data_IF_219262991143
#
_entry.id   IF_219262991143
#
_cell.length_a   1.000
_cell.length_b   1.000
_cell.length_c   1.000
_cell.angle_alpha   90.00
_cell.angle_beta   90.00
_cell.angle_gamma   90.00
#
_symmetry.space_group_name_H-M   'P 1'
#
loop_
_entity.id
_entity.type
_entity.pdbx_description
1 polymer ?
#
# COMPACT_ATOMS: atom_id res chain seq x y z
N UNK A 1 -38.35 -1.89 -18.94
CA UNK A 1 -37.62 -2.85 -19.47
C UNK A 1 -37.85 -3.26 -21.26
N UNK A 2 -36.07 -3.56 -21.82
CA UNK A 2 -36.47 -3.65 -22.80
C UNK A 2 -36.88 -5.11 -23.67
N UNK A 3 -37.59 -5.00 -24.79
CA UNK A 3 -38.76 -6.12 -25.21
C UNK A 3 -37.63 -7.32 -25.59
N UNK A 4 -37.79 -8.38 -25.11
CA UNK A 4 -36.81 -9.83 -25.65
C UNK A 4 -36.77 -9.55 -27.30
N UNK A 5 -35.64 -9.45 -27.34
CA UNK A 5 -35.76 -9.60 -29.36
C UNK A 5 -35.71 -10.80 -29.81
N UNK A 6 -36.13 -10.88 -31.15
CA UNK A 6 -36.96 -12.39 -31.55
C UNK A 6 -35.22 -13.32 -32.14
N UNK A 7 -35.46 -14.63 -31.92
CA UNK A 7 -34.02 -15.56 -32.12
C UNK A 7 -33.39 -14.93 -33.32
N UNK A 8 -34.23 -14.67 -34.25
CA UNK A 8 -33.89 -14.37 -35.63
C UNK A 8 -32.66 -13.59 -35.62
N UNK A 9 -33.41 -12.18 -34.75
CA UNK A 9 -32.05 -11.44 -34.47
C UNK A 9 -31.04 -12.01 -34.15
N UNK A 10 -30.98 -12.60 -33.04
CA UNK A 10 -29.74 -13.01 -31.94
C UNK A 10 -28.85 -13.64 -33.25
N UNK A 11 -29.31 -14.52 -33.46
CA UNK A 11 -28.35 -15.25 -34.25
C UNK A 11 -27.57 -14.34 -35.08
N UNK A 12 -27.93 -13.06 -35.95
CA UNK A 12 -27.22 -11.50 -36.44
C UNK A 12 -26.03 -11.89 -35.44
N UNK A 13 -25.67 -11.76 -33.94
CA UNK A 13 -24.98 -11.78 -33.13
C UNK A 13 -23.77 -12.67 -33.69
N UNK A 14 -24.43 -14.01 -33.84
CA UNK A 14 -23.02 -15.46 -34.28
C UNK A 14 -22.24 -15.22 -35.53
N UNK A 15 -21.11 -14.87 -35.29
CA UNK A 15 -20.05 -15.26 -36.68
C UNK A 15 -20.66 -16.65 -37.11
N UNK A 16 -20.20 -16.73 -38.65
CA UNK A 16 -20.31 -17.98 -39.42
C UNK A 16 -19.66 -19.50 -38.67
N UNK A 17 -18.60 -19.49 -38.00
CA UNK A 17 -18.35 -20.45 -37.30
C UNK A 17 -18.79 -21.09 -35.77
N UNK A 18 -19.55 -19.75 -34.88
CA UNK A 18 -20.15 -19.74 -34.07
C UNK A 18 -21.90 -20.37 -34.72
N UNK A 19 -22.31 -19.98 -35.56
CA UNK A 19 -23.21 -21.00 -35.97
C UNK A 19 -23.22 -22.20 -36.04
N UNK A 20 -22.01 -22.53 -36.87
CA UNK A 20 -22.24 -24.02 -37.14
C UNK A 20 -21.99 -24.32 -36.38
N UNK A 21 -21.56 -24.37 -34.96
CA UNK A 21 -21.25 -24.89 -33.66
C UNK A 21 -22.45 -24.93 -32.86
N UNK A 22 -23.27 -23.53 -32.94
CA UNK A 22 -24.66 -24.10 -32.58
C UNK A 22 -25.43 -24.90 -33.26
N UNK A 23 -25.24 -24.84 -34.49
CA UNK A 23 -26.07 -25.95 -35.13
C UNK A 23 -25.67 -27.67 -34.78
N UNK A 24 -24.30 -27.76 -35.10
CA UNK A 24 -23.45 -29.35 -34.60
C UNK A 24 -23.96 -29.29 -32.93
N UNK A 25 -24.08 -28.82 -32.03
CA UNK A 25 -24.75 -28.95 -31.05
C UNK A 25 -26.02 -29.30 -30.59
N UNK A 26 -26.75 -28.33 -31.35
CA UNK A 26 -28.31 -28.42 -31.08
C UNK A 26 -28.81 -29.47 -31.98
N UNK A 27 -28.18 -30.39 -32.86
CA UNK A 27 -28.69 -31.71 -33.81
C UNK A 27 -28.63 -32.24 -33.31
N UNK A 28 -27.78 -32.59 -32.39
CA UNK A 28 -27.87 -33.63 -31.41
C UNK A 28 -28.86 -33.88 -30.23
N UNK A 29 -29.47 -32.74 -30.06
CA UNK A 29 -31.05 -32.78 -29.10
C UNK A 29 -31.97 -33.30 -30.11
N UNK A 30 -32.73 -34.90 -30.05
CA UNK A 30 -33.21 -35.22 -30.65
C UNK A 30 -34.74 -34.46 -30.46
N UNK A 31 -35.33 -33.90 -29.08
CA UNK A 31 -36.42 -32.70 -28.87
C UNK A 31 -36.69 -32.00 -29.52
N UNK A 32 -37.84 -31.59 -30.39
CA UNK A 32 -37.79 -30.47 -31.16
C UNK A 32 -37.87 -29.56 -29.74
N UNK A 33 -38.41 -29.58 -28.83
CA UNK A 33 -39.22 -28.66 -27.76
C UNK A 33 -37.59 -28.15 -27.20
N UNK A 34 -36.89 -29.21 -26.01
CA UNK A 34 -35.19 -28.75 -25.86
C UNK A 34 -34.53 -28.64 -27.05
N UNK A 35 -34.48 -28.91 -27.55
CA UNK A 35 -33.63 -27.67 -29.46
C UNK A 35 -34.05 -26.31 -29.33
N UNK A 36 -35.30 -26.21 -29.27
CA UNK A 36 -35.75 -24.53 -29.37
C UNK A 36 -35.12 -23.79 -28.06
N UNK A 37 -35.59 -24.76 -27.13
CA UNK A 37 -35.01 -24.02 -25.57
C UNK A 37 -33.67 -23.85 -26.04
N UNK A 38 -32.70 -25.08 -26.29
CA UNK A 38 -31.51 -24.89 -26.14
C UNK A 38 -30.90 -23.64 -26.92
N UNK A 39 -31.35 -23.19 -27.86
CA UNK A 39 -30.67 -22.33 -28.63
C UNK A 39 -31.09 -20.91 -28.40
N UNK A 40 -32.61 -20.92 -27.96
CA UNK A 40 -32.92 -19.44 -27.32
C UNK A 40 -32.11 -19.46 -25.91
N UNK A 41 -32.07 -20.22 -24.77
CA UNK A 41 -31.14 -20.18 -23.77
C UNK A 41 -29.76 -19.51 -24.36
N UNK A 42 -28.86 -20.29 -25.48
CA UNK A 42 -27.89 -19.96 -25.30
C UNK A 42 -27.39 -18.74 -25.95
N UNK A 43 -28.78 -18.23 -26.81
CA UNK A 43 -28.31 -17.22 -27.34
C UNK A 43 -28.81 -15.85 -26.51
N UNK A 44 -29.72 -15.90 -25.47
CA UNK A 44 -29.67 -14.81 -24.51
C UNK A 44 -28.33 -14.89 -23.55
N UNK A 45 -27.90 -15.99 -23.46
CA UNK A 45 -27.01 -15.62 -22.19
C UNK A 45 -25.71 -15.28 -22.98
N UNK A 46 -25.86 -15.66 -24.05
CA UNK A 46 -24.38 -15.03 -24.92
C UNK A 46 -24.83 -13.38 -24.97
N UNK A 47 -25.94 -12.81 -25.23
CA UNK A 47 -26.09 -11.75 -25.45
C UNK A 47 -25.71 -10.83 -24.34
N UNK A 48 -26.54 -11.24 -23.01
CA UNK A 48 -26.22 -11.24 -21.81
C UNK A 48 -25.15 -11.07 -21.22
N UNK A 49 -24.22 -11.12 -21.94
CA UNK A 49 -22.82 -10.86 -21.53
C UNK A 49 -21.95 -9.64 -22.03
N UNK A 50 -21.37 -9.02 -21.17
CA UNK A 50 -20.57 -7.46 -21.70
C UNK A 50 -20.20 -8.11 -23.06
N UNK A 51 -20.56 -6.34 -23.46
CA UNK A 51 -20.29 -6.32 -25.12
C UNK A 51 -18.81 -6.44 -25.25
N UNK A 52 -18.21 -5.78 -24.50
CA UNK A 52 -16.35 -6.05 -24.35
C UNK A 52 -16.11 -7.46 -24.77
N UNK A 53 -16.53 -8.58 -23.65
CA UNK A 53 -16.21 -9.72 -23.92
C UNK A 53 -16.52 -10.48 -25.76
N UNK A 54 -17.51 -9.81 -25.84
CA UNK A 54 -18.44 -10.24 -27.21
C UNK A 54 -17.45 -9.61 -28.61
N UNK A 55 -16.46 -8.52 -28.53
CA UNK A 55 -15.70 -7.87 -29.50
C UNK A 55 -14.63 -8.59 -29.94
N UNK A 56 -13.73 -9.36 -28.85
CA UNK A 56 -12.73 -9.69 -28.97
C UNK A 56 -12.61 -11.13 -29.80
N UNK A 57 -12.26 -11.50 -30.26
CA UNK A 57 -12.81 -12.96 -31.56
C UNK A 57 -12.48 -14.27 -31.32
N UNK A 58 -11.43 -14.31 -30.13
CA UNK A 58 -10.88 -15.49 -29.15
C UNK A 58 -12.02 -15.37 -27.86
N UNK A 59 -12.10 -14.68 -27.39
CA UNK A 59 -12.38 -14.30 -25.95
C UNK A 59 -14.34 -14.25 -26.36
N UNK A 60 -14.45 -13.90 -27.46
CA UNK A 60 -15.98 -13.97 -27.67
C UNK A 60 -16.46 -15.92 -28.30
N UNK A 61 -15.48 -16.92 -28.50
CA UNK A 61 -15.67 -17.77 -28.87
C UNK A 61 -15.79 -18.68 -27.47
N UNK A 62 -14.76 -18.56 -26.72
CA UNK A 62 -15.02 -19.39 -24.95
C UNK A 62 -15.87 -18.72 -24.65
N UNK A 63 -16.44 -17.88 -24.34
CA UNK A 63 -17.76 -16.98 -23.73
C UNK A 63 -18.88 -17.82 -24.43
N UNK A 64 -19.06 -17.77 -25.72
CA UNK A 64 -19.69 -18.49 -26.54
C UNK A 64 -20.04 -19.92 -26.22
N UNK A 65 -18.77 -20.75 -26.02
CA UNK A 65 -19.08 -22.42 -25.44
C UNK A 65 -18.99 -22.22 -23.98
N UNK A 66 -18.96 -21.42 -23.27
CA UNK A 66 -19.40 -21.48 -21.79
C UNK A 66 -20.58 -21.54 -21.50
N UNK A 67 -21.45 -20.42 -22.28
CA UNK A 67 -22.94 -20.30 -21.98
C UNK A 67 -23.41 -21.72 -22.68
N UNK A 68 -22.93 -21.89 -23.63
CA UNK A 68 -23.55 -23.11 -24.40
C UNK A 68 -23.66 -24.22 -23.57
N UNK A 69 -22.52 -24.60 -22.77
CA UNK A 69 -22.64 -25.30 -22.14
C UNK A 69 -23.16 -25.18 -20.58
N UNK A 70 -23.58 -24.52 -20.04
CA UNK A 70 -24.31 -23.92 -18.94
C UNK A 70 -25.43 -24.41 -19.36
N UNK A 71 -26.25 -24.17 -20.87
CA UNK A 71 -27.53 -24.20 -21.17
C UNK A 71 -27.79 -25.82 -21.41
N UNK A 72 -26.49 -26.69 -21.65
CA UNK A 72 -26.39 -27.85 -21.48
C UNK A 72 -26.90 -28.24 -20.49
N UNK A 73 -25.96 -27.90 -19.64
CA UNK A 73 -25.96 -28.37 -18.02
C UNK A 73 -27.50 -28.09 -17.42
N UNK A 74 -28.09 -27.26 -18.14
CA UNK A 74 -29.91 -26.93 -16.96
C UNK A 74 -30.71 -27.70 -17.81
N UNK A 75 -30.17 -28.25 -19.42
CA UNK A 75 -31.49 -29.17 -19.65
C UNK A 75 -31.04 -30.36 -19.24
N UNK A 76 -29.80 -30.87 -18.77
CA UNK A 76 -29.27 -32.20 -18.47
C UNK A 76 -29.81 -32.32 -16.68
N UNK A 77 -29.77 -31.13 -15.86
CA UNK A 77 -30.05 -31.10 -14.35
C UNK A 77 -31.47 -31.02 -14.44
N UNK A 78 -32.20 -30.28 -15.09
CA UNK A 78 -33.12 -29.65 -14.10
C UNK A 78 -34.54 -30.46 -13.92
N UNK A 79 -35.07 -30.34 -12.83
CA UNK A 79 -36.20 -31.25 -12.23
C UNK A 79 -37.49 -31.06 -13.16
N UNK A 80 -38.08 -29.98 -14.41
CA UNK A 80 -38.56 -29.84 -14.75
C UNK A 80 -39.15 -30.26 -16.20
N UNK A 81 -39.95 -31.72 -15.98
CA UNK A 81 -40.11 -32.14 -17.10
C UNK A 81 -39.73 -33.84 -17.39
N UNK A 82 -41.13 -34.89 -16.28
CA UNK A 82 -40.28 -36.71 -16.51
C UNK A 82 -40.46 -37.18 -17.60
N UNK A 83 -38.67 -37.30 -17.80
CA UNK A 83 -38.29 -38.85 -18.15
C UNK A 83 -36.82 -38.50 -19.04
N UNK A 84 -36.01 -38.61 -18.16
CA UNK A 84 -34.41 -38.29 -18.17
C UNK A 84 -33.99 -39.66 -18.64
N UNK A 85 -33.61 -39.25 -20.24
CA UNK A 85 -33.00 -40.91 -20.44
C UNK A 85 -31.29 -40.39 -20.49
N UNK A 86 -30.66 -41.07 -19.75
CA UNK A 86 -29.62 -40.56 -19.59
C UNK A 86 -28.68 -41.78 -20.32
N UNK A 87 -27.47 -41.58 -20.79
CA UNK A 87 -26.30 -42.60 -21.67
C UNK A 87 -25.03 -42.35 -20.13
N UNK A 88 -24.80 -44.00 -20.38
CA UNK A 88 -24.53 -44.04 -18.53
C UNK A 88 -23.14 -43.62 -18.53
N UNK A 89 -22.87 -43.76 -16.64
CA UNK A 89 -21.87 -43.40 -16.16
C UNK A 89 -20.38 -42.66 -16.76
N UNK A 90 -19.70 -43.24 -17.78
CA UNK A 90 -18.56 -42.87 -18.29
C UNK A 90 -18.92 -41.05 -19.07
N UNK A 91 -20.49 -40.70 -19.43
CA UNK A 91 -20.25 -39.27 -19.80
C UNK A 91 -20.05 -38.56 -18.86
N UNK A 92 -20.81 -39.05 -17.76
CA UNK A 92 -20.96 -37.98 -16.53
C UNK A 92 -19.31 -37.66 -16.27
N UNK A 93 -18.27 -38.25 -16.34
CA UNK A 93 -17.11 -38.29 -15.96
C UNK A 93 -16.31 -37.46 -16.51
N UNK A 94 -16.38 -38.40 -17.39
CA UNK A 94 -16.12 -37.37 -19.08
C UNK A 94 -16.40 -35.75 -18.56
N UNK A 95 -17.52 -35.62 -18.12
CA UNK A 95 -18.24 -33.69 -18.85
C UNK A 95 -17.56 -33.41 -17.61
N UNK A 96 -17.63 -33.76 -16.32
CA UNK A 96 -17.25 -33.34 -15.29
C UNK A 96 -15.30 -33.35 -15.41
N UNK A 97 -14.57 -34.22 -15.72
CA UNK A 97 -12.77 -33.77 -15.99
C UNK A 97 -12.71 -32.78 -17.24
N UNK A 98 -13.86 -32.80 -18.18
CA UNK A 98 -13.68 -31.58 -19.10
C UNK A 98 -13.78 -30.24 -18.73
N UNK A 99 -14.87 -29.85 -17.85
CA UNK A 99 -15.32 -28.96 -17.35
C UNK A 99 -14.23 -28.69 -16.18
N UNK A 100 -13.53 -29.44 -15.39
CA UNK A 100 -12.20 -29.32 -14.57
C UNK A 100 -11.31 -28.91 -15.17
N UNK A 101 -10.89 -29.60 -16.63
CA UNK A 101 -9.76 -28.96 -17.14
C UNK A 101 -10.20 -27.69 -18.00
N UNK A 102 -11.46 -27.26 -18.63
CA UNK A 102 -11.65 -25.90 -18.98
C UNK A 102 -11.13 -24.53 -17.62
N UNK A 103 -11.51 -25.17 -16.76
CA UNK A 103 -11.51 -24.26 -15.83
C UNK A 103 -10.69 -23.63 -15.43
N UNK A 104 -9.45 -25.13 -15.15
CA UNK A 104 -7.57 -24.94 -15.04
C UNK A 104 -7.58 -23.76 -15.90
N UNK A 105 -7.68 -24.41 -17.75
CA UNK A 105 -7.12 -23.33 -18.51
C UNK A 105 -7.62 -21.89 -18.71
N UNK A 106 -8.46 -21.83 -18.32
CA UNK A 106 -9.46 -20.38 -17.91
C UNK A 106 -8.61 -20.06 -16.91
N UNK A 107 -8.35 -20.41 -15.75
CA UNK A 107 -7.25 -19.49 -14.96
C UNK A 107 -5.73 -19.79 -15.29
N UNK A 108 -5.22 -20.60 -16.20
CA UNK A 108 -4.16 -20.40 -16.27
C UNK A 108 -4.03 -19.35 -17.51
N UNK A 109 -5.21 -18.67 -18.50
CA UNK A 109 -4.77 -17.92 -19.17
C UNK A 109 -5.18 -16.54 -18.40
N UNK A 110 -5.83 -16.33 -17.27
CA UNK A 110 -6.07 -15.53 -16.67
C UNK A 110 -5.06 -15.37 -16.24
N UNK A 111 -3.99 -16.08 -15.45
CA UNK A 111 -2.63 -15.83 -14.64
C UNK A 111 -1.58 -15.23 -16.04
N UNK A 112 -1.89 -15.77 -16.96
CA UNK A 112 -0.47 -15.75 -17.66
C UNK A 112 -0.82 -13.87 -18.77
N UNK A 113 -2.40 -13.78 -18.59
CA UNK A 113 -2.26 -12.31 -18.98
C UNK A 113 -2.09 -11.79 -18.30
N UNK A 114 -2.81 -11.62 -16.52
CA UNK A 114 -2.05 -10.67 -15.64
C UNK A 114 -0.58 -10.51 -15.38
N UNK A 115 0.14 -11.60 -15.46
CA UNK A 115 1.67 -11.70 -15.65
C UNK A 115 2.22 -10.66 -16.73
N UNK A 116 1.22 -11.29 -17.87
CA UNK A 116 2.06 -10.30 -19.58
C UNK A 116 1.68 -8.76 -19.23
N UNK A 117 0.75 -8.89 -18.75
CA UNK A 117 -0.09 -7.32 -18.26
C UNK A 117 0.45 -6.87 -17.73
N UNK A 118 1.23 -6.80 -16.26
CA UNK A 118 1.70 -6.39 -15.48
C UNK A 118 3.68 -6.16 -16.07
N UNK A 119 4.11 -7.35 -16.17
CA UNK A 119 5.17 -6.79 -17.55
C UNK A 119 5.38 -6.45 -18.45
N UNK A 120 3.98 -6.67 -19.36
CA UNK A 120 4.25 -5.44 -20.66
C UNK A 120 4.07 -4.41 -20.93
N UNK A 121 3.02 -3.97 -19.59
CA UNK A 121 2.89 -2.50 -19.06
C UNK A 121 4.44 -2.26 -18.31
N UNK A 122 5.04 -2.85 -17.62
CA UNK A 122 6.78 -2.66 -17.09
C UNK A 122 7.58 -2.02 -18.48
N UNK A 123 7.13 -2.60 -19.03
CA UNK A 123 8.06 -3.22 -20.40
C UNK A 123 7.79 -1.69 -21.44
N UNK A 124 6.59 -1.86 -21.66
CA UNK A 124 6.14 -1.11 -22.72
C UNK A 124 6.23 0.70 -22.12
N UNK A 125 5.89 0.81 -20.87
CA UNK A 125 6.48 1.77 -20.28
C UNK A 125 8.09 2.28 -20.10
N UNK A 126 8.86 1.06 -19.81
CA UNK A 126 10.32 1.76 -20.35
C UNK A 126 10.37 2.30 -21.31
N UNK A 127 9.76 1.93 -22.68
CA UNK A 127 9.93 1.86 -23.83
C UNK A 127 9.40 3.07 -24.26
N UNK A 128 8.45 3.73 -23.72
CA UNK A 128 7.77 4.97 -23.53
C UNK A 128 8.72 5.95 -23.23
N UNK A 129 8.90 6.06 -21.80
CA UNK A 129 9.98 6.44 -20.85
C UNK A 129 11.49 7.12 -21.52
N UNK A 130 11.83 5.89 -22.41
CA UNK A 130 12.76 5.63 -23.54
C UNK A 130 12.52 6.70 -24.51
N UNK A 131 11.55 6.71 -25.30
CA UNK A 131 11.09 6.99 -26.58
C UNK A 131 10.92 8.42 -26.29
N UNK A 132 10.39 8.92 -25.30
CA UNK A 132 10.34 10.23 -24.78
C UNK A 132 11.63 11.02 -24.28
N UNK A 133 12.49 10.56 -23.64
CA UNK A 133 13.65 11.00 -23.48
C UNK A 133 14.55 11.44 -24.94
N UNK A 134 14.34 10.57 -25.58
CA UNK A 134 14.64 10.66 -27.26
C UNK A 134 14.15 11.90 -28.14
N UNK A 135 13.05 12.14 -27.48
CA UNK A 135 12.00 13.00 -28.67
C UNK A 135 12.02 14.34 -28.07
N UNK A 136 12.02 14.81 -26.98
CA UNK A 136 12.20 15.79 -26.50
C UNK A 136 13.53 16.09 -25.53
N UNK A 137 14.44 16.69 -25.89
CA UNK A 137 15.31 16.83 -25.34
C UNK A 137 15.08 18.17 -24.19
N UNK A 138 14.42 17.10 -23.06
CA UNK A 138 14.82 17.42 -21.74
C UNK A 138 15.99 18.37 -21.38
N UNK A 139 15.69 19.83 -20.62
CA UNK A 139 16.85 20.68 -20.85
C UNK A 139 17.56 19.80 -19.64
N UNK A 140 18.88 19.58 -19.58
CA UNK A 140 19.46 18.96 -18.72
C UNK A 140 19.31 20.06 -17.47
N UNK A 141 18.45 19.62 -16.58
CA UNK A 141 18.11 20.50 -15.23
C UNK A 141 19.15 19.72 -13.83
N UNK A 142 20.38 20.23 -14.43
CA UNK A 142 21.39 19.91 -13.26
C UNK A 142 21.36 18.80 -12.56
N UNK A 143 22.24 17.65 -12.76
CA UNK A 143 22.41 16.53 -12.20
C UNK A 143 23.51 16.86 -11.20
N UNK A 144 23.76 18.51 -11.03
CA UNK A 144 24.45 18.91 -10.33
C UNK A 144 23.94 19.88 -9.32
N UNK A 145 22.75 19.55 -8.88
CA UNK A 145 22.33 20.32 -7.50
C UNK A 145 23.14 19.49 -6.56
N UNK A 146 23.81 20.39 -5.63
CA UNK A 146 24.43 19.72 -4.20
C UNK A 146 23.30 19.08 -3.26
N UNK A 147 23.91 17.94 -2.73
CA UNK A 147 22.36 17.56 -1.85
C UNK A 147 22.00 18.84 -1.37
N UNK A 148 20.77 19.81 -1.28
CA UNK A 148 19.87 20.26 -0.93
C UNK A 148 19.58 20.75 0.62
N UNK A 149 20.98 21.52 1.00
CA UNK A 149 21.41 21.74 2.28
C UNK A 149 20.49 23.09 2.83
N UNK A 150 19.33 22.77 3.14
CA UNK A 150 18.59 23.07 4.22
C UNK A 150 19.38 24.16 5.15
N UNK A 151 19.08 25.38 4.99
CA UNK A 151 19.30 26.55 6.00
C UNK A 151 19.03 25.67 7.36
N UNK A 152 19.89 25.58 8.71
CA UNK A 152 19.44 25.43 9.79
C UNK A 152 18.38 26.27 10.69
N UNK A 153 17.91 25.61 11.29
CA UNK A 153 16.50 26.31 11.94
C UNK A 153 16.92 27.61 13.31
N UNK A 154 16.52 29.01 12.40
CA UNK A 154 17.26 30.09 13.20
C UNK A 154 16.77 30.34 14.75
N UNK A 155 15.62 29.80 14.80
CA UNK A 155 14.86 30.43 16.67
C UNK A 155 15.05 28.96 17.12
N UNK A 156 14.83 28.52 18.29
CA UNK A 156 14.17 27.72 18.97
C UNK A 156 12.85 26.98 18.82
N UNK A 157 12.76 25.77 19.02
CA UNK A 157 10.80 25.46 18.99
C UNK A 157 9.74 26.60 20.22
N UNK A 158 9.10 26.65 19.18
CA UNK A 158 8.00 27.76 20.17
C UNK A 158 7.34 26.78 21.60
N UNK A 159 7.43 27.37 22.29
CA UNK A 159 7.16 26.21 23.86
C UNK A 159 5.44 26.27 23.38
N UNK A 160 4.80 26.95 22.76
CA UNK A 160 3.53 27.24 23.07
C UNK A 160 3.08 27.65 21.58
N UNK A 161 2.08 26.54 20.92
CA UNK A 161 1.66 26.60 19.83
C UNK A 161 -0.03 26.08 20.15
N UNK A 162 -0.42 27.48 19.79
CA UNK A 162 -2.22 27.37 20.42
C UNK A 162 -2.80 27.45 18.66
N UNK A 163 -3.54 26.64 18.84
CA UNK A 163 -5.24 26.83 17.74
C UNK A 163 -5.62 28.12 17.46
N UNK A 164 -5.65 29.28 16.58
CA UNK A 164 -5.99 30.47 16.33
C UNK A 164 -7.84 30.70 15.71
N UNK A 165 -7.65 29.65 14.84
CA UNK A 165 -9.43 29.44 14.44
C UNK A 165 -9.19 27.74 13.34
N UNK A 166 -10.44 27.11 13.90
CA UNK A 166 -10.93 25.96 13.25
C UNK A 166 -11.94 26.51 12.38
N UNK A 167 -12.16 26.46 11.08
CA UNK A 167 -13.54 26.72 10.59
C UNK A 167 -13.42 25.56 8.99
N UNK A 168 -14.65 25.25 8.63
CA UNK A 168 -14.78 24.37 7.62
C UNK A 168 -13.76 24.41 6.01
N UNK A 169 -12.25 25.70 6.09
CA UNK A 169 -11.67 25.84 5.48
C UNK A 169 -10.93 24.68 6.04
N UNK A 170 -10.62 24.86 7.37
CA UNK A 170 -9.27 24.41 8.18
C UNK A 170 -8.81 24.43 9.14
N UNK A 171 -7.84 24.45 9.78
CA UNK A 171 -7.07 24.95 11.19
C UNK A 171 -6.04 26.27 10.55
N UNK A 172 -5.74 27.31 11.49
CA UNK A 172 -4.68 28.14 11.42
C UNK A 172 -4.10 28.29 12.78
N UNK A 173 -2.93 28.38 12.86
CA UNK A 173 -2.57 27.87 14.23
C UNK A 173 -1.61 29.42 14.13
N UNK A 174 -0.84 29.82 15.21
CA UNK A 174 -0.35 30.78 15.95
C UNK A 174 1.14 30.72 15.31
N UNK A 175 1.78 29.95 14.86
CA UNK A 175 3.07 29.64 14.62
C UNK A 175 2.78 29.90 12.97
N UNK A 176 1.55 30.27 12.31
CA UNK A 176 1.43 30.60 11.01
C UNK A 176 1.05 29.32 10.02
N UNK A 177 1.04 28.09 10.38
CA UNK A 177 0.66 26.63 10.34
C UNK A 177 -0.70 26.84 9.41
N UNK A 178 -1.33 26.97 8.38
CA UNK A 178 -2.34 26.21 7.73
C UNK A 178 -2.36 24.61 7.23
N UNK A 179 -3.48 24.14 8.54
CA UNK A 179 -3.63 22.60 8.32
C UNK A 179 -5.06 23.27 7.24
N UNK A 180 -5.11 21.84 5.99
CA UNK A 180 -6.81 22.07 5.39
C UNK A 180 -7.39 20.28 5.69
N UNK A 181 -8.29 20.32 6.08
CA UNK A 181 -9.03 19.43 6.51
C UNK A 181 -9.76 19.02 6.02
N UNK A 182 -10.53 19.16 4.61
CA UNK A 182 -11.38 18.29 3.84
C UNK A 182 -11.43 17.08 3.49
N UNK A 183 -10.73 16.62 3.45
CA UNK A 183 -9.76 14.69 3.29
C UNK A 183 -9.73 14.67 4.75
N UNK A 184 -10.05 14.98 6.10
CA UNK A 184 -10.09 14.44 7.28
C UNK A 184 -10.92 13.25 7.04
N UNK A 185 -10.42 12.08 7.91
CA UNK A 185 -11.47 11.24 8.84
C UNK A 185 -10.96 10.80 9.80
N UNK A 186 -12.07 10.67 10.92
CA UNK A 186 -12.28 9.70 12.34
C UNK A 186 -11.43 8.15 11.61
N UNK A 187 -9.91 8.23 12.52
CA UNK A 187 -9.30 6.90 12.85
C UNK A 187 -10.08 6.31 13.79
N UNK A 188 -10.01 4.95 13.98
CA UNK A 188 -9.92 4.07 15.42
C UNK A 188 -9.16 4.70 16.17
N UNK A 189 -9.17 4.14 17.86
CA UNK A 189 -8.41 4.95 18.68
C UNK A 189 -7.09 4.37 19.12
N UNK A 190 -6.36 5.27 19.33
CA UNK A 190 -4.60 5.28 19.77
C UNK A 190 -4.54 4.00 20.91
N UNK A 191 -4.38 2.93 20.66
CA UNK A 191 -4.26 1.79 21.72
C UNK A 191 -2.71 1.06 21.59
N UNK A 192 -2.11 1.63 22.30
CA UNK A 192 -0.89 0.49 22.26
C UNK A 192 0.11 0.02 22.99
N UNK A 193 1.30 -0.24 23.25
CA UNK A 193 2.04 -0.49 24.53
C UNK A 193 3.14 -0.04 24.00
N UNK A 194 3.78 0.40 25.46
CA UNK A 194 4.62 0.89 25.65
C UNK A 194 6.11 0.11 26.44
N UNK A 195 6.90 -0.17 26.17
CA UNK A 195 7.31 -1.71 26.28
C UNK A 195 9.22 -0.95 27.56
N UNK A 196 8.77 -0.60 28.94
CA UNK A 196 10.13 -0.45 29.78
C UNK A 196 11.31 -1.17 29.38
N UNK A 197 12.53 0.00 29.08
CA UNK A 197 13.79 -0.43 29.06
C UNK A 197 14.42 -1.17 29.73
N UNK A 198 13.86 -1.01 31.05
CA UNK A 198 14.33 -1.54 31.98
C UNK A 198 13.72 -3.11 32.54
N UNK A 199 13.01 -3.95 31.77
CA UNK A 199 12.42 -5.15 31.59
C UNK A 199 11.46 -4.97 32.26
N UNK A 200 10.62 -3.65 32.95
CA UNK A 200 9.47 -3.87 33.64
C UNK A 200 8.50 -4.53 32.65
N UNK A 201 7.17 -4.51 33.03
CA UNK A 201 6.25 -5.49 32.17
C UNK A 201 5.31 -4.02 31.25
N UNK A 202 5.37 -4.82 30.33
CA UNK A 202 4.83 -3.48 28.82
C UNK A 202 3.10 -2.93 29.68
N UNK A 203 3.43 -1.30 29.52
CA UNK A 203 2.09 -0.35 29.73
C UNK A 203 1.52 -0.52 28.92
N UNK A 204 0.43 -0.51 28.83
CA UNK A 204 -1.16 -0.28 27.92
C UNK A 204 -1.25 1.09 28.15
N UNK A 205 -1.28 1.76 26.78
CA UNK A 205 -1.14 3.58 26.58
C UNK A 205 -2.37 3.82 25.36
N UNK A 206 -2.58 4.69 25.28
CA UNK A 206 -3.75 4.84 24.60
C UNK A 206 -4.28 7.29 24.35
N UNK A 207 -4.76 7.17 23.61
CA UNK A 207 -5.50 8.41 23.28
C UNK A 207 -4.06 9.50 22.85
N UNK A 208 -3.06 9.88 23.47
CA UNK A 208 -2.38 10.69 22.71
C UNK A 208 -0.99 9.39 21.98
N UNK A 209 -0.89 10.22 20.80
CA UNK A 209 0.19 10.04 20.22
C UNK A 209 1.72 9.78 21.26
N UNK A 210 2.77 9.76 20.60
CA UNK A 210 4.30 9.79 21.82
C UNK A 210 5.05 9.94 20.38
N UNK A 211 4.90 10.15 19.33
CA UNK A 211 5.97 10.37 18.49
C UNK A 211 5.50 10.81 16.68
N UNK A 212 6.43 11.08 16.26
CA UNK A 212 6.18 11.53 14.46
C UNK A 212 7.04 10.74 13.59
N UNK A 213 6.23 10.26 12.85
CA UNK A 213 7.45 9.13 11.77
C UNK A 213 7.15 10.03 10.54
N UNK A 214 8.31 10.52 10.21
CA UNK A 214 8.48 11.13 8.68
C UNK A 214 8.23 10.27 7.21
N UNK A 215 7.41 10.40 6.26
CA UNK A 215 7.24 9.64 5.07
C UNK A 215 7.66 10.54 4.00
N UNK A 216 7.95 9.46 2.92
CA UNK A 216 8.16 10.07 1.44
C UNK A 216 6.74 9.31 0.71
N UNK A 217 6.00 10.10 0.22
CA UNK A 217 4.80 9.44 -0.66
C UNK A 217 5.44 8.76 -2.30
N UNK A 218 6.44 8.94 -2.41
CA UNK A 218 7.51 8.18 -3.57
C UNK A 218 6.20 8.29 -4.47
N UNK A 219 5.65 9.50 -4.71
CA UNK A 219 4.50 9.52 -6.06
C UNK A 219 5.08 9.86 -7.36
N UNK A 220 4.56 9.47 -7.78
CA UNK A 220 4.96 10.28 -9.65
C UNK A 220 4.65 11.64 -9.44
N UNK A 221 5.41 12.33 -9.79
CA UNK A 221 5.49 13.80 -9.76
C UNK A 221 5.73 14.18 -10.89
N UNK A 222 4.87 15.33 -11.51
CA UNK A 222 5.16 16.32 -12.54
C UNK A 222 6.57 17.21 -12.39
N UNK A 223 7.26 17.97 -13.41
CA UNK A 223 8.16 18.87 -12.91
C UNK A 223 7.35 20.29 -12.33
N UNK A 224 8.27 20.70 -11.32
CA UNK A 224 7.72 21.59 -10.22
C UNK A 224 7.99 22.91 -11.54
N UNK A 225 7.28 23.24 -12.77
CA UNK A 225 6.82 24.49 -13.48
C UNK A 225 5.83 24.65 -13.68
N UNK A 226 5.25 26.15 -13.72
CA UNK A 226 3.78 26.40 -14.12
C UNK A 226 3.23 26.32 -15.15
N UNK A 227 3.94 25.52 -16.18
CA UNK A 227 3.10 24.55 -16.99
C UNK A 227 2.12 24.02 -16.72
N UNK A 228 2.85 22.63 -15.75
CA UNK A 228 2.02 21.87 -14.86
C UNK A 228 1.27 22.32 -13.83
N UNK A 229 1.02 23.32 -13.46
CA UNK A 229 0.25 23.43 -12.23
C UNK A 229 -0.72 22.77 -12.32
N UNK A 230 -1.77 22.70 -13.13
CA UNK A 230 -2.96 22.15 -13.45
C UNK A 230 -3.22 20.71 -13.18
N UNK A 231 -1.36 19.86 -13.35
CA UNK A 231 -1.60 18.85 -13.10
C UNK A 231 -1.09 18.53 -12.36
N UNK A 232 -0.38 18.86 -11.63
CA UNK A 232 0.47 19.30 -10.10
C UNK A 232 -0.62 18.84 -8.96
N UNK A 233 -1.73 19.99 -9.34
CA UNK A 233 -2.95 19.90 -8.56
C UNK A 233 -3.77 19.13 -8.90
N UNK A 234 -4.34 18.64 -9.97
CA UNK A 234 -4.97 17.23 -9.77
C UNK A 234 -4.20 16.04 -9.36
N UNK A 235 -3.09 15.81 -9.74
CA UNK A 235 -2.72 14.62 -9.08
C UNK A 235 -2.64 14.68 -8.11
N UNK A 236 -1.96 16.07 -6.95
CA UNK A 236 -2.04 15.98 -5.88
C UNK A 236 -3.67 15.83 -4.71
N UNK A 237 -4.19 16.43 -5.50
CA UNK A 237 -5.95 15.70 -5.33
C UNK A 237 -6.33 14.76 -5.24
N UNK A 238 -6.03 13.28 -6.34
CA UNK A 238 -6.14 12.29 -6.61
C UNK A 238 -5.65 11.45 -5.29
N UNK A 239 -4.05 12.05 -5.26
CA UNK A 239 -3.57 11.27 -4.37
C UNK A 239 -4.25 11.63 -2.73
N UNK A 240 -4.33 12.63 -2.53
CA UNK A 240 -5.07 13.33 -1.00
C UNK A 240 -6.76 12.32 -1.18
N UNK A 241 -7.64 11.87 -2.22
CA UNK A 241 -8.94 11.24 -1.94
C UNK A 241 -8.08 9.64 -2.25
N UNK A 242 -7.16 9.43 -2.19
CA UNK A 242 -7.16 7.67 -2.41
C UNK A 242 -6.05 7.72 -0.93
N UNK A 243 -5.58 8.31 -0.22
CA UNK A 243 -5.04 8.46 1.00
C UNK A 243 -6.21 8.24 1.97
N UNK A 244 -7.02 9.14 1.95
CA UNK A 244 -7.70 9.29 2.64
C UNK A 244 -9.12 8.20 2.64
N UNK A 245 -9.10 7.64 1.20
CA UNK A 245 -10.02 6.71 1.58
C UNK A 245 -9.11 5.08 2.17
N UNK A 246 -8.27 5.13 2.18
CA UNK A 246 -7.26 3.63 2.86
C UNK A 246 -6.40 4.07 4.37
N UNK A 247 -6.69 5.57 4.38
CA UNK A 247 -6.73 5.89 5.90
C UNK A 247 -5.26 5.86 6.28
N UNK A 248 -4.21 6.09 5.10
CA UNK A 248 -2.88 6.11 5.12
C UNK A 248 -2.26 7.78 5.59
N UNK A 249 -1.43 8.00 6.48
CA UNK A 249 -0.52 8.92 7.03
C UNK A 249 -1.92 9.96 7.51
N UNK A 250 -1.08 10.37 8.90
CA UNK A 250 -1.81 11.18 9.71
C UNK A 250 -2.13 12.74 8.70
N UNK A 251 -1.12 13.04 8.01
CA UNK A 251 -0.29 14.24 7.21
C UNK A 251 0.07 14.51 6.08
N UNK A 252 -0.24 14.63 5.24
CA UNK A 252 0.62 15.17 4.03
C UNK A 252 0.93 17.02 3.62
N UNK A 253 1.89 16.62 3.54
CA UNK A 253 2.57 17.86 2.78
C UNK A 253 2.35 17.65 1.48
N UNK A 254 1.96 18.58 0.64
CA UNK A 254 2.27 18.68 -0.46
C UNK A 254 3.54 19.37 -1.34
N UNK A 255 3.85 19.58 -2.61
CA UNK A 255 4.95 20.14 -2.84
C UNK A 255 4.71 21.61 -2.97
N UNK A 256 3.96 22.30 -3.17
CA UNK A 256 3.80 23.64 -2.89
C UNK A 256 3.96 24.13 -1.23
N UNK A 257 3.90 23.38 0.27
CA UNK A 257 3.74 23.45 1.63
C UNK A 257 2.60 23.16 1.98
N UNK A 258 1.53 23.07 1.51
CA UNK A 258 -0.29 23.05 1.76
C UNK A 258 0.06 21.72 2.68
N UNK A 259 -0.60 21.47 4.07
CA UNK A 259 -0.32 20.99 4.61
C UNK A 259 -1.99 20.40 4.53
N UNK A 260 -2.31 18.95 4.78
CA UNK A 260 -3.37 18.62 4.67
C UNK A 260 -3.29 17.52 5.97
N UNK A 261 -4.15 16.98 6.06
CA UNK A 261 -4.77 16.52 7.69
C UNK A 261 -5.73 15.26 7.09
N UNK A 262 -5.21 13.99 7.25
CA UNK A 262 -5.92 12.61 6.16
C UNK A 262 -7.02 12.01 7.36
N UNK A 263 -6.24 12.13 8.35
CA UNK A 263 -6.32 11.32 9.81
C UNK A 263 -6.42 12.26 11.08
N UNK A 264 -7.19 12.18 11.62
CA UNK A 264 -7.20 13.18 13.15
C UNK A 264 -6.03 12.45 13.65
N UNK A 265 -5.21 13.31 14.35
CA UNK A 265 -4.35 13.09 15.66
C UNK A 265 -4.79 12.28 16.58
N UNK A 266 -6.20 11.65 17.10
CA UNK A 266 -6.79 11.17 17.94
C UNK A 266 -6.89 9.97 17.21
N UNK A 267 -7.19 9.35 15.57
CA UNK A 267 -7.17 8.64 14.87
C UNK A 267 -5.95 7.63 14.27
N UNK A 268 -5.71 6.07 14.83
CA UNK A 268 -4.81 5.66 14.17
C UNK A 268 -4.39 5.55 12.75
N UNK A 269 -3.76 6.05 11.65
CA UNK A 269 -3.26 6.23 10.36
C UNK A 269 -2.80 4.77 10.03
N UNK A 270 -2.78 4.15 8.68
CA UNK A 270 -1.85 2.98 8.18
C UNK A 270 -0.48 3.89 7.41
N UNK A 271 0.70 4.08 8.04
CA UNK A 271 1.81 4.04 7.82
C UNK A 271 3.05 3.71 7.93
N UNK A 272 3.31 3.20 9.08
CA UNK A 272 4.51 2.68 9.27
C UNK A 272 4.48 1.27 8.93
N UNK A 273 3.89 0.59 10.05
CA UNK A 273 3.76 -1.18 8.91
C UNK A 273 4.72 -1.64 10.40
N UNK A 274 5.27 -3.01 9.89
CA UNK A 274 6.48 -3.67 10.80
C UNK A 274 7.53 -2.57 10.85
N UNK A 275 7.65 -1.82 12.64
CA UNK A 275 8.71 -0.94 12.84
C UNK A 275 8.92 -1.36 14.27
N UNK A 276 9.94 -0.42 14.44
CA UNK A 276 10.50 -0.39 15.53
C UNK A 276 11.07 0.86 16.40
N UNK A 277 10.78 1.87 17.03
CA UNK A 277 11.59 2.18 17.34
C UNK A 277 11.77 2.55 19.06
N UNK A 278 12.46 3.43 19.65
CA UNK A 278 12.71 3.72 21.34
C UNK A 278 13.32 4.90 21.54
N UNK A 279 12.67 5.63 23.05
CA UNK A 279 13.77 6.74 23.40
C UNK A 279 14.36 5.84 24.58
N UNK A 280 14.38 6.98 25.99
CA UNK A 280 15.16 6.62 27.20
C UNK A 280 14.45 5.77 27.99
N UNK A 281 12.94 5.94 27.84
CA UNK A 281 12.33 4.76 28.90
C UNK A 281 11.59 3.84 28.15
N UNK A 282 11.23 3.82 26.78
CA UNK A 282 10.71 2.88 26.54
C UNK A 282 10.78 2.22 24.86
N UNK A 283 10.37 1.22 24.39
CA UNK A 283 10.55 0.46 23.20
C UNK A 283 9.27 0.69 22.81
N UNK A 284 8.89 1.09 21.37
CA UNK A 284 7.61 1.06 20.43
C UNK A 284 7.82 -0.07 19.43
N UNK A 285 6.70 -0.63 19.28
CA UNK A 285 6.55 -1.90 18.25
C UNK A 285 5.27 -1.44 17.67
N UNK A 286 5.35 -1.51 16.26
CA UNK A 286 3.92 -0.90 14.81
C UNK A 286 4.08 -0.20 15.36
N UNK A 287 4.74 0.91 14.56
CA UNK A 287 4.29 2.43 15.51
C UNK A 287 3.14 3.09 14.71
N UNK A 288 1.88 2.61 14.39
CA UNK A 288 1.21 3.17 13.35
C UNK A 288 -0.14 3.64 14.69
N UNK A 289 -0.28 2.86 15.24
CA UNK A 289 -0.57 3.37 16.40
C UNK A 289 -0.36 4.19 17.95
N UNK A 290 1.30 4.38 18.20
CA UNK A 290 1.56 5.45 19.11
C UNK A 290 2.00 6.25 18.00
N UNK A 291 2.47 6.43 17.20
CA UNK A 291 3.10 7.45 16.02
C UNK A 291 1.68 8.24 15.04
N UNK A 292 2.52 9.33 14.71
CA UNK A 292 1.61 10.14 13.95
C UNK A 292 2.36 10.12 12.34
N UNK A 293 1.81 9.97 11.40
CA UNK A 293 2.74 9.54 10.62
C UNK A 293 2.88 11.02 9.58
N UNK A 294 3.68 11.66 8.90
CA UNK A 294 3.37 12.82 8.11
C UNK A 294 4.16 12.25 6.62
N UNK A 295 3.67 12.84 6.31
CA UNK A 295 4.54 12.14 4.24
C UNK A 295 4.54 13.40 3.47
N UNK A 296 5.85 13.58 3.02
CA UNK A 296 5.83 14.54 1.79
C UNK A 296 5.53 14.02 0.36
N UNK A 297 4.68 15.04 0.01
CA UNK A 297 4.72 14.89 -1.44
C UNK A 297 5.82 14.73 -1.93
N UNK A 298 6.87 13.51 -2.51
CA UNK A 298 8.05 13.13 -3.23
C UNK A 298 8.43 12.37 -3.56
N UNK A 299 9.28 11.97 -4.91
CA UNK A 299 9.79 11.36 -5.25
C UNK A 299 11.23 11.10 -4.94
N UNK A 300 11.28 9.67 -4.88
CA UNK A 300 13.07 9.03 -4.99
C UNK A 300 13.76 9.31 -6.29
N UNK A 301 15.17 9.88 -6.06
CA UNK A 301 15.77 10.59 -7.06
C UNK A 301 17.08 9.90 -7.15
N UNK A 302 17.90 9.33 -7.37
CA UNK A 302 19.20 9.02 -6.82
C UNK A 302 19.82 8.81 -5.53
N UNK A 303 18.85 8.19 -5.27
CA UNK A 303 18.79 7.59 -3.56
C UNK A 303 18.66 9.30 -2.43
N UNK A 304 18.15 9.68 -2.99
CA UNK A 304 17.16 10.94 -1.66
C UNK A 304 15.76 11.39 -2.45
N UNK A 305 14.82 11.88 -1.24
CA UNK A 305 14.04 12.66 -1.80
C UNK A 305 14.19 13.33 -2.24
N UNK A 306 13.24 13.91 -3.54
CA UNK A 306 13.13 15.33 -4.00
C UNK A 306 12.11 16.36 -3.10
N UNK A 307 12.74 16.95 -1.93
CA UNK A 307 11.69 18.07 -1.51
C UNK A 307 12.01 19.61 -1.98
N UNK A 308 11.16 20.37 -1.68
CA UNK A 308 10.82 21.76 -1.62
C UNK A 308 11.09 22.58 -0.32
N UNK A 309 12.27 23.77 -0.20
CA UNK A 309 11.63 24.64 0.96
C UNK A 309 10.12 24.68 1.51
N UNK A 310 9.57 24.88 0.51
CA UNK A 310 7.97 25.37 1.38
C UNK A 310 7.62 23.81 2.37
N UNK A 311 8.10 22.84 1.76
CA UNK A 311 7.49 21.34 2.27
C UNK A 311 8.83 21.66 3.56
N UNK A 312 9.61 21.63 3.68
CA UNK A 312 10.51 22.16 4.78
C UNK A 312 10.20 23.13 5.71
N UNK A 313 9.75 24.24 5.45
CA UNK A 313 9.04 25.46 6.40
C UNK A 313 8.09 24.42 6.70
N UNK A 314 6.87 24.04 5.73
CA UNK A 314 5.42 23.78 6.34
C UNK A 314 5.80 22.68 7.31
N UNK A 315 7.02 21.24 7.29
CA UNK A 315 7.21 20.46 7.65
C UNK A 315 7.40 21.08 9.41
N UNK A 316 8.39 21.82 9.59
CA UNK A 316 9.30 22.57 10.36
C UNK A 316 7.84 22.81 11.63
N UNK A 317 6.84 24.10 10.61
CA UNK A 317 6.04 24.31 11.43
C UNK A 317 4.91 23.57 11.91
N UNK A 318 4.23 21.94 11.07
CA UNK A 318 3.65 21.26 11.85
C UNK A 318 4.27 20.39 12.75
N UNK A 319 5.61 20.13 12.78
CA UNK A 319 6.47 19.15 13.79
C UNK A 319 6.18 20.32 14.78
N UNK A 320 6.41 21.33 14.97
CA UNK A 320 5.94 22.54 16.00
C UNK A 320 5.05 22.20 17.31
N UNK A 321 3.72 22.08 16.05
CA UNK A 321 2.27 22.20 16.22
C UNK A 321 2.17 20.49 17.30
N UNK A 322 2.94 19.50 16.63
CA UNK A 322 2.31 18.06 16.45
C UNK A 322 3.00 18.32 18.17
N UNK A 323 4.76 18.18 18.79
CA UNK A 323 4.91 18.32 19.29
C UNK A 323 4.67 19.14 20.67
N UNK A 324 4.42 20.52 20.79
CA UNK A 324 3.60 21.19 21.58
C UNK A 324 2.13 20.79 21.73
N UNK A 325 1.20 20.03 20.99
CA UNK A 325 -0.15 19.60 21.47
C UNK A 325 0.28 18.29 22.28
N UNK A 326 1.12 17.68 21.73
CA UNK A 326 1.25 16.16 22.14
C UNK A 326 1.97 15.67 23.25
N UNK A 327 2.97 17.05 23.46
CA UNK A 327 4.15 17.10 24.09
C UNK A 327 5.31 15.48 23.86
N UNK A 328 5.11 15.91 22.73
CA UNK A 328 6.08 14.75 21.67
C UNK A 328 7.72 15.08 22.08
N UNK A 329 8.17 14.09 22.52
CA UNK A 329 9.81 14.29 22.49
C UNK A 329 10.67 14.56 20.93
N UNK A 330 11.62 15.39 20.73
CA UNK A 330 12.59 15.26 20.35
C UNK A 330 12.87 13.82 19.28
N UNK A 331 13.43 12.94 20.67
CA UNK A 331 14.10 11.34 20.08
C UNK A 331 12.81 10.92 19.49
N UNK A 332 11.89 11.16 19.86
CA UNK A 332 10.37 10.49 18.90
C UNK A 332 9.76 11.03 17.49
N UNK A 333 10.91 12.09 17.32
CA UNK A 333 10.27 12.70 15.69
C UNK A 333 11.59 11.71 14.75
N UNK A 334 11.17 11.02 14.45
CA UNK A 334 11.81 10.04 13.37
C UNK A 334 11.31 9.57 11.81
N UNK A 335 12.41 9.90 11.03
CA UNK A 335 12.27 9.26 9.73
C UNK A 335 11.58 7.42 9.32
N UNK A 336 10.91 7.35 8.38
CA UNK A 336 10.04 5.92 8.32
C UNK A 336 11.58 5.11 8.33
N UNK A 337 12.77 5.01 7.20
CA UNK A 337 13.46 4.29 6.71
C UNK A 337 14.08 3.71 7.88
N UNK A 338 14.34 4.39 8.84
CA UNK A 338 15.27 3.85 10.24
C UNK A 338 14.11 2.93 11.35
N UNK A 339 13.00 3.27 11.26
CA UNK A 339 11.99 2.64 12.09
C UNK A 339 11.42 1.21 11.07
N UNK A 340 11.67 1.04 9.86
CA UNK A 340 11.09 0.34 9.28
C UNK A 340 11.91 -1.17 9.17
N UNK A 341 11.26 -2.53 9.09
CA UNK A 341 11.83 -3.81 9.76
C UNK A 341 10.97 -4.77 8.81
N UNK A 342 11.91 -5.59 8.21
CA UNK A 342 11.25 -6.73 7.99
C UNK A 342 11.34 -7.59 9.01
N UNK A 343 10.22 -7.72 9.64
CA UNK A 343 10.43 -8.50 10.90
C UNK A 343 9.91 -10.00 10.71
N UNK A 344 9.96 -10.51 9.42
CA UNK A 344 10.10 -12.27 9.26
C UNK A 344 11.79 -12.66 9.19
N UNK A 345 12.28 -11.69 8.03
CA UNK A 345 13.93 -12.14 8.19
C UNK A 345 14.31 -11.36 9.14
N UNK A 346 14.52 -10.73 10.02
CA UNK A 346 15.00 -10.02 11.52
C UNK A 346 15.81 -8.87 10.53
N UNK A 347 15.37 -8.26 9.48
CA UNK A 347 16.43 -6.96 8.77
C UNK A 347 15.86 -5.64 9.11
N UNK A 348 16.96 -4.39 8.82
CA UNK A 348 16.35 -3.27 8.76
C UNK A 348 15.96 -2.98 7.23
N UNK A 349 15.43 -1.92 7.41
CA UNK A 349 15.10 -0.90 6.06
C UNK A 349 14.28 -1.59 4.93
N UNK A 350 13.57 -2.34 5.43
CA UNK A 350 12.64 -2.80 4.75
C UNK A 350 12.22 -1.49 3.82
N UNK A 351 11.64 -0.83 4.13
CA UNK A 351 11.58 0.28 3.06
C UNK A 351 12.44 1.72 4.09
N UNK A 352 13.22 2.08 2.82
CA UNK A 352 14.20 3.29 2.72
C UNK A 352 14.11 4.48 2.14
N UNK A 353 12.83 5.14 2.67
CA UNK A 353 12.43 6.26 2.26
C UNK A 353 13.13 7.10 3.57
N UNK A 354 13.56 8.19 2.98
CA UNK A 354 14.16 8.67 4.31
C UNK A 354 15.16 8.00 5.16
N UNK A 355 15.79 6.54 4.36
CA UNK A 355 17.13 6.07 5.05
C UNK A 355 18.58 6.83 5.04
N UNK A 356 17.86 8.03 4.23
CA UNK A 356 19.43 9.07 4.41
C UNK A 356 18.93 10.22 3.70
N UNK A 357 19.36 11.29 4.11
CA UNK A 357 19.26 12.99 3.98
C UNK A 357 17.84 13.59 4.56
N UNK A 358 16.93 13.36 5.40
CA UNK A 358 16.14 13.65 6.20
C UNK A 358 16.50 14.87 6.95
N UNK A 359 15.99 16.22 6.60
CA UNK A 359 16.35 17.48 6.98
C UNK A 359 16.39 17.86 8.40
N UNK A 360 16.83 16.70 9.33
CA UNK A 360 16.90 17.29 10.65
C UNK A 360 17.23 18.59 11.34
N UNK A 361 18.12 19.20 11.28
CA UNK A 361 18.40 20.30 10.95
C UNK A 361 17.85 21.62 11.21
N UNK A 362 17.09 21.68 9.77
CA UNK A 362 16.44 22.58 9.48
C UNK A 362 14.90 22.72 9.95
N UNK A 363 14.42 21.09 10.73
CA UNK A 363 13.18 21.13 11.06
C UNK A 363 13.44 21.32 13.31
N UNK A 364 14.97 21.48 13.03
CA UNK A 364 15.40 21.36 14.52
C UNK A 364 15.59 20.47 15.77
N UNK A 365 15.93 19.29 14.92
CA UNK A 365 16.43 18.36 15.50
C UNK A 365 17.24 17.62 15.43
N UNK A 366 17.11 16.69 16.83
CA UNK A 366 18.57 16.71 16.64
C UNK A 366 18.49 15.10 15.48
N UNK A 367 19.93 15.11 14.98
CA UNK A 367 20.12 13.82 13.85
C UNK A 367 20.33 12.32 13.96
N UNK A 368 18.94 11.68 14.14
CA UNK A 368 18.86 10.26 14.44
C UNK A 368 19.54 9.46 13.27
N UNK A 369 20.56 9.96 12.38
CA UNK A 369 21.09 8.70 12.22
C UNK A 369 22.43 8.26 12.59
N UNK A 370 22.51 9.51 13.94
CA UNK A 370 23.59 9.00 14.56
C UNK A 370 23.22 8.26 15.92
N UNK A 371 21.90 7.60 16.23
CA UNK A 371 21.72 7.22 16.96
C UNK A 371 21.46 5.29 16.67
N UNK A 372 21.48 4.37 17.65
CA UNK A 372 21.94 3.53 17.57
C UNK A 372 20.74 2.43 17.32
N UNK A 373 20.32 1.89 16.03
CA UNK A 373 18.73 1.53 15.56
C UNK A 373 18.36 0.43 16.73
N UNK A 374 17.19 1.02 17.55
CA UNK A 374 16.94 -0.21 18.45
C UNK A 374 16.19 -1.71 18.12
N UNK A 375 16.13 -1.49 16.85
CA UNK A 375 15.86 -3.07 15.90
C UNK A 375 17.20 -3.37 16.28
N UNK A 376 18.48 -3.19 16.00
CA UNK A 376 19.67 -4.04 16.29
C UNK A 376 19.72 -3.91 17.72
N UNK A 377 20.23 -2.90 18.50
CA UNK A 377 20.55 -2.78 19.90
C UNK A 377 19.81 -3.68 20.83
N UNK A 378 18.30 -3.15 20.57
CA UNK A 378 17.07 -4.03 21.43
C UNK A 378 16.72 -5.25 21.27
N UNK A 379 16.39 -5.47 19.76
CA UNK A 379 16.36 -6.79 19.29
C UNK A 379 16.82 -7.74 18.51
N UNK A 380 18.31 -7.42 18.09
CA UNK A 380 19.04 -8.06 17.55
C UNK A 380 19.32 -8.13 15.94
N UNK A 381 18.04 -7.84 15.13
CA UNK A 381 17.92 -7.63 13.47
C UNK A 381 18.79 -6.73 13.41
N UNK A 382 19.39 -7.55 12.02
CA UNK A 382 20.47 -7.07 11.17
C UNK A 382 20.14 -6.88 9.57
N UNK A 383 20.96 -5.98 8.41
CA UNK A 383 20.75 -5.83 7.48
C UNK A 383 21.64 -6.85 6.16
N UNK A 384 21.25 -6.91 5.28
CA UNK A 384 21.60 -7.57 3.81
C UNK A 384 21.97 -6.43 2.83
N UNK A 385 22.97 -6.85 2.13
CA UNK A 385 23.91 -6.30 0.78
C UNK A 385 23.41 -5.25 0.05
N UNK A 386 21.51 -6.27 -0.55
CA UNK A 386 20.74 -5.16 -0.89
C UNK A 386 20.38 -4.05 0.08
N UNK A 387 20.20 -3.70 0.83
CA UNK A 387 20.51 -2.42 2.08
C UNK A 387 21.01 -1.85 1.46
N UNK A 388 22.52 -2.30 1.87
CA UNK A 388 23.65 -1.23 2.18
C UNK A 388 23.69 -0.66 0.05
N UNK A 389 23.53 -1.47 -1.30
CA UNK A 389 24.01 -0.91 -1.94
C UNK A 389 22.82 -0.03 -2.24
N UNK A 390 21.31 -0.10 -2.06
CA UNK A 390 20.35 0.78 -2.18
C UNK A 390 20.93 2.24 -1.31
N UNK A 391 21.83 2.02 -0.64
CA UNK A 391 22.17 3.88 0.39
C UNK A 391 23.44 4.46 -0.47
N UNK A 392 23.90 3.52 -1.06
CA UNK A 392 25.17 3.87 -2.23
C UNK A 392 26.32 2.98 -1.31
N UNK A 393 26.34 1.88 -0.66
CA UNK A 393 27.65 1.70 0.10
C UNK A 393 27.65 1.15 1.04
N UNK A 394 27.38 2.55 2.22
CA UNK A 394 27.08 2.60 3.50
C UNK A 394 26.29 2.82 3.69
N UNK A 395 25.95 2.49 5.35
CA UNK A 395 24.92 2.63 6.43
C UNK A 395 25.09 3.86 7.31
N UNK A 396 24.21 4.33 7.14
CA UNK A 396 23.97 5.03 8.39
C UNK A 396 24.88 5.07 9.68
N UNK A 397 25.34 6.25 10.45
CA UNK A 397 26.52 5.85 11.53
C UNK A 397 25.87 5.08 12.60
N UNK A 398 24.50 5.40 13.59
CA UNK A 398 24.46 4.70 13.94
C UNK A 398 24.18 3.15 13.96
N UNK A 399 24.09 2.36 12.60
CA UNK A 399 24.27 1.19 12.52
C UNK A 399 25.35 0.50 13.42
N UNK A 400 26.47 1.00 12.55
CA UNK A 400 27.95 0.53 13.20
C UNK A 400 27.93 0.75 14.60
N UNK A 401 27.34 1.41 15.51
CA UNK A 401 27.32 2.12 17.10
C UNK A 401 26.80 0.82 17.39
N UNK A 402 25.10 0.39 16.95
CA UNK A 402 24.69 -0.87 17.54
C UNK A 402 25.35 -2.06 17.18
N UNK A 403 26.55 -2.48 16.28
CA UNK A 403 26.85 -3.72 16.10
C UNK A 403 27.98 -3.41 16.93
N UNK A 404 28.83 -2.04 17.34
CA UNK A 404 29.57 -1.87 18.45
C UNK A 404 29.47 -2.46 19.81
N UNK A 405 28.03 -1.96 19.89
CA UNK A 405 27.57 -1.86 21.51
C UNK A 405 26.77 -3.62 21.52
N UNK A 406 26.41 -4.54 20.68
CA UNK A 406 25.56 -5.73 20.38
C UNK A 406 27.18 -6.38 20.74
N UNK A 407 28.03 -6.44 19.69
CA UNK A 407 29.39 -7.04 19.99
C UNK A 407 29.85 -7.03 21.45
N UNK A 408 29.99 -6.27 22.17
CA UNK A 408 30.54 -5.32 23.46
C UNK A 408 29.65 -6.20 24.75
N UNK A 409 28.50 -6.23 24.47
CA UNK A 409 27.46 -7.03 25.25
C UNK A 409 28.03 -8.35 25.01
N UNK A 410 27.50 -8.99 23.90
CA UNK A 410 28.34 -10.34 23.62
C UNK A 410 29.42 -10.89 24.42
N UNK A 411 30.08 -9.94 24.10
CA UNK A 411 31.42 -10.39 24.74
C UNK A 411 31.67 -10.60 26.39
N UNK A 412 30.89 -8.60 27.18
CA UNK A 412 30.72 -9.49 28.69
C UNK A 412 29.99 -9.92 29.11
N UNK A 413 28.84 -10.84 28.39
CA UNK A 413 28.02 -11.92 28.65
C UNK A 413 28.85 -13.43 28.55
N UNK A 414 30.34 -13.26 27.99
CA UNK A 414 30.92 -14.07 27.56
C UNK A 414 30.41 -15.58 26.65
N UNK A 415 29.22 -15.02 25.84
CA UNK A 415 28.61 -15.23 24.02
C UNK A 415 29.14 -14.77 23.40
N UNK A 416 28.59 -15.46 21.88
CA UNK A 416 29.05 -14.71 20.58
C UNK A 416 28.01 -14.01 20.61
N UNK A 417 27.80 -13.19 19.90
CA UNK A 417 27.04 -12.03 18.74
C UNK A 417 25.30 -12.29 18.18
N UNK A 418 26.03 -13.79 17.55
CA UNK A 418 24.95 -14.39 17.17
C UNK A 418 24.19 -15.45 18.26
N UNK A 419 24.34 -15.52 19.23
CA UNK A 419 23.66 -16.46 20.55
C UNK A 419 23.45 -15.13 21.08
N UNK A 420 23.74 -13.58 21.15
CA UNK A 420 22.53 -12.65 21.93
C UNK A 420 21.65 -12.20 21.03
N UNK A 421 21.94 -11.71 19.57
CA UNK A 421 21.15 -12.00 18.62
C UNK A 421 19.80 -12.80 18.80
N UNK A 422 20.08 -14.17 19.09
CA UNK A 422 19.46 -14.92 18.86
C UNK A 422 18.25 -14.61 20.53
N UNK A 423 18.80 -14.73 21.53
CA UNK A 423 18.22 -14.21 22.77
C UNK A 423 17.42 -12.68 22.09
N UNK A 424 17.93 -12.09 21.71
CA UNK A 424 16.98 -9.99 21.47
C UNK A 424 15.93 -10.36 20.41
N UNK A 425 16.16 -11.45 19.66
CA UNK A 425 15.12 -11.76 18.92
C UNK A 425 13.96 -12.57 19.33
N UNK A 426 14.31 -13.72 20.48
CA UNK A 426 13.17 -14.10 21.01
C UNK A 426 12.32 -12.68 21.99
N UNK A 427 12.85 -12.27 22.42
CA UNK A 427 12.41 -11.04 23.10
C UNK A 427 11.61 -10.03 22.55
N UNK A 428 11.85 -9.61 21.10
CA UNK A 428 11.03 -9.38 19.98
C UNK A 428 9.40 -10.00 19.92
N UNK A 429 10.12 -11.24 19.57
CA UNK A 429 8.84 -12.38 19.41
C UNK A 429 7.60 -12.14 20.29
N UNK A 430 8.34 -12.27 21.91
CA UNK A 430 7.07 -11.93 23.31
C UNK A 430 6.67 -10.62 22.48
N UNK A 431 6.97 -9.88 22.51
CA UNK A 431 6.53 -8.66 22.37
C UNK A 431 5.49 -8.38 21.87
N UNK A 432 6.03 -8.60 20.34
CA UNK A 432 5.28 -8.10 19.30
C UNK A 432 3.92 -9.15 19.50
N UNK A 433 4.36 -10.65 19.82
CA UNK A 433 2.88 -11.27 20.22
C UNK A 433 1.54 -10.93 21.09
N UNK A 434 2.39 -9.94 21.66
CA UNK A 434 1.16 -9.04 22.96
C UNK A 434 0.63 -7.75 22.20
N UNK A 435 1.47 -7.33 21.10
CA UNK A 435 0.49 -6.29 20.24
C UNK A 435 -0.21 -7.03 19.07
N UNK A 436 0.40 -7.85 18.46
CA UNK A 436 -0.77 -8.62 17.63
C UNK A 436 -2.09 -9.17 18.22
N UNK A 437 -1.81 -9.76 19.55
CA UNK A 437 -2.96 -10.23 20.10
C UNK A 437 -4.28 -9.71 20.48
N UNK A 438 -3.52 -7.99 21.15
CA UNK A 438 -4.42 -6.63 21.35
C UNK A 438 -5.10 -6.20 19.95
N UNK A 439 -4.32 -6.31 18.61
CA UNK A 439 -4.92 -5.64 17.34
C UNK A 439 -6.33 -6.88 16.59
N UNK A 440 -6.17 -8.29 16.92
CA UNK A 440 -6.76 -9.41 16.75
C UNK A 440 -7.90 -9.47 17.70
N UNK A 441 -8.04 -8.99 18.45
CA UNK A 441 -9.43 -8.78 19.71
C UNK A 441 -10.16 -7.67 19.43
N UNK A 442 -9.58 -6.74 18.47
CA UNK A 442 -10.46 -5.25 18.28
C UNK A 442 -10.56 -5.30 16.60
N UNK A 443 -10.18 -6.65 16.05
CA UNK A 443 -10.98 -6.55 14.38
C UNK A 443 -12.19 -7.45 15.00
N UNK A 444 -12.35 -8.11 15.90
CA UNK A 444 -13.19 -9.08 16.30
C UNK A 444 -14.66 -8.41 16.66
N UNK A 445 -14.29 -7.26 17.58
CA UNK A 445 -15.15 -6.71 18.03
C UNK A 445 -15.93 -5.26 16.88
N UNK A 446 -15.44 -5.39 15.77
CA UNK A 446 -15.82 -3.78 15.07
C UNK A 446 -16.86 -4.97 14.24
N UNK A 447 -16.44 -6.13 13.91
CA UNK A 447 -16.97 -6.84 12.81
C UNK A 447 -18.69 -7.78 13.61
N UNK A 448 -18.62 -7.46 15.05
CA UNK A 448 -20.12 -8.08 15.34
C UNK A 448 -20.79 -6.71 15.76
N UNK A 449 -20.42 -5.57 15.49
CA UNK A 449 -21.42 -4.22 15.60
C UNK A 449 -21.51 -3.67 14.07
N UNK A 450 -21.67 -4.26 13.19
CA UNK A 450 -22.02 -3.96 11.54
C UNK A 450 -23.39 -4.91 11.25
#
# INVERSE_FOLDING_TARGET
MPSPRSPLALLGLLNRRLRARLDSLSSRIPDPVHKLWFINRTLEGFEAKPEGLRRLPIVRSIVFHYVALEAIGELVWSPRQGKIFLPTSPLRVAYRLRHALLLVVMLAVGFTGYVAGNYGYGVGRQGADWLFSQLIPVPAVASNMPPTSFAPRASPPPQNVWLVRADDDGELWSNGLRVVTTFEKPGPPRIYFAFPRDGSPPIPKGGAPVGIVYHASQSDMAPLAREFNRNILSTTHDLLGWLSTREIYNYIIDRFGQVYRIVSDDGVAVHAGASIWADENYEYLNLNESFIGVAFESRWDAGLEVITPAQVQAALNLTDVLRSRHNIADRNCVPHGLVSVNATKKLIGYHADWARGFPFEALGLEDKYLLPPPSIAAFGFTYDEDLVERLGGELWPGVAQAERELNARARDDGITPEVLRARLNLRYQQNIALVNGSSSKRKGFTRAGR
#
